data_IF_928739639815
#
_entry.id   IF_928739639815
#
_cell.length_a   1.000
_cell.length_b   1.000
_cell.length_c   1.000
_cell.angle_alpha   90.00
_cell.angle_beta   90.00
_cell.angle_gamma   90.00
#
_symmetry.space_group_name_H-M   'P 1'
#
loop_
_entity.id
_entity.type
_entity.pdbx_description
1 polymer ?
#
# COMPACT_ATOMS: atom_id res chain seq x y z
N UNK A 1 3.45 0.77 18.01
CA UNK A 1 4.29 -0.63 17.10
C UNK A 1 2.90 -1.71 16.58
N UNK A 2 2.61 -2.26 15.79
CA UNK A 2 1.37 -3.23 15.43
C UNK A 2 1.65 -4.24 14.37
N UNK A 3 2.36 -5.34 14.81
CA UNK A 3 2.54 -6.70 14.30
C UNK A 3 1.45 -6.97 13.02
N UNK A 4 2.12 -7.34 11.50
CA UNK A 4 1.27 -7.88 11.06
C UNK A 4 0.69 -9.31 11.33
N UNK A 5 -0.11 -9.93 11.02
CA UNK A 5 -0.98 -11.44 10.87
C UNK A 5 -0.33 -11.96 10.01
N UNK A 6 -0.52 -11.76 8.57
CA UNK A 6 0.65 -12.37 7.40
C UNK A 6 1.78 -12.02 6.74
N UNK A 7 2.67 -12.79 6.38
CA UNK A 7 3.64 -12.63 5.43
C UNK A 7 3.94 -11.12 4.97
N UNK A 8 3.12 -11.49 3.87
CA UNK A 8 2.80 -10.37 2.89
C UNK A 8 1.77 -9.67 3.72
N UNK A 9 2.24 -8.11 3.73
CA UNK A 9 1.19 -6.76 4.19
C UNK A 9 2.00 -5.78 3.81
N UNK A 10 0.69 -4.69 4.07
CA UNK A 10 1.01 -3.14 4.22
C UNK A 10 0.65 -2.66 5.05
N UNK A 11 1.40 -1.42 5.10
CA UNK A 11 1.64 -0.19 6.24
C UNK A 11 1.34 1.47 5.74
N UNK A 12 0.56 1.83 6.50
CA UNK A 12 0.36 3.48 5.96
C UNK A 12 1.81 3.63 6.28
N UNK A 13 2.21 4.47 5.00
CA UNK A 13 3.67 5.22 4.79
C UNK A 13 2.81 6.62 5.04
N UNK A 14 1.61 7.13 4.54
CA UNK A 14 1.08 8.05 4.29
C UNK A 14 -0.11 8.57 3.82
N UNK A 15 -0.63 9.68 3.96
CA UNK A 15 -2.56 10.09 3.46
C UNK A 15 -2.03 11.58 2.58
N UNK A 16 -2.37 10.90 1.32
CA UNK A 16 -2.75 12.30 0.75
C UNK A 16 -4.35 12.71 0.88
N UNK A 17 -4.46 14.42 1.58
CA UNK A 17 -5.71 14.98 2.29
C UNK A 17 -6.60 15.32 0.70
N UNK A 18 -6.13 15.92 -0.08
CA UNK A 18 -6.32 16.54 -1.52
C UNK A 18 -6.76 15.21 -2.79
N UNK A 19 -7.87 16.06 -3.53
CA UNK A 19 -7.95 15.00 -4.25
C UNK A 19 -6.86 15.13 -5.45
N UNK A 20 -7.01 13.97 -6.17
CA UNK A 20 -5.86 13.89 -7.26
C UNK A 20 -6.81 13.54 -8.48
N UNK A 21 -6.57 14.44 -9.58
CA UNK A 21 -7.07 14.53 -10.88
C UNK A 21 -6.75 13.78 -11.75
N UNK A 22 -6.91 13.25 -13.15
CA UNK A 22 -6.37 12.55 -13.79
C UNK A 22 -5.14 13.09 -14.55
N UNK A 23 -4.33 12.56 -14.50
CA UNK A 23 -2.69 12.98 -15.22
C UNK A 23 -2.10 14.09 -14.37
N UNK A 24 -2.46 14.10 -13.12
CA UNK A 24 -1.21 14.52 -11.79
C UNK A 24 -0.50 13.52 -11.45
N UNK A 25 0.76 14.29 -11.69
CA UNK A 25 1.61 13.67 -11.60
C UNK A 25 2.49 13.59 -10.39
N UNK A 26 2.48 12.39 -9.29
CA UNK A 26 2.73 12.11 -8.07
C UNK A 26 4.33 11.41 -8.06
N UNK A 27 5.40 12.16 -8.04
CA UNK A 27 7.20 11.61 -7.78
C UNK A 27 6.90 11.44 -6.23
N UNK A 28 7.49 10.03 -6.16
CA UNK A 28 7.67 9.18 -5.09
C UNK A 28 9.56 9.13 -5.00
N UNK A 29 9.86 10.06 -4.41
CA UNK A 29 11.80 9.76 -3.96
C UNK A 29 11.56 8.87 -3.23
N UNK A 30 12.09 7.51 -3.49
CA UNK A 30 12.43 6.42 -2.53
C UNK A 30 14.10 6.21 -2.10
N UNK A 31 14.55 6.51 -0.80
CA UNK A 31 15.51 5.68 -0.47
C UNK A 31 16.11 4.82 0.39
N UNK A 32 16.29 3.02 -0.48
CA UNK A 32 16.80 2.28 0.16
C UNK A 32 17.39 1.85 1.00
N UNK A 33 17.03 2.24 2.21
CA UNK A 33 18.27 2.23 3.69
C UNK A 33 17.60 0.89 4.17
N UNK A 34 16.80 -0.32 3.82
CA UNK A 34 16.54 -1.46 4.31
C UNK A 34 16.32 -2.59 3.30
N UNK A 35 17.68 -3.36 2.99
CA UNK A 35 17.85 -4.21 1.89
C UNK A 35 17.00 -5.57 2.27
N UNK A 36 16.25 -6.09 1.71
CA UNK A 36 15.06 -7.27 1.45
C UNK A 36 16.07 -8.40 0.74
N UNK A 37 17.43 -8.23 0.57
CA UNK A 37 17.69 -9.12 -0.12
C UNK A 37 18.45 -10.65 0.43
N UNK A 38 18.64 -10.66 1.27
CA UNK A 38 19.04 -11.46 2.19
C UNK A 38 18.07 -12.49 2.66
N UNK A 39 16.96 -12.02 2.46
CA UNK A 39 15.91 -13.12 3.09
C UNK A 39 14.89 -13.34 1.66
N UNK A 40 15.22 -13.26 0.68
CA UNK A 40 13.95 -13.03 -0.76
C UNK A 40 12.69 -11.57 -0.34
N UNK A 41 13.15 -10.90 0.58
CA UNK A 41 12.04 -9.84 0.70
C UNK A 41 11.32 -9.09 -0.77
N UNK A 42 10.53 -8.86 -1.00
CA UNK A 42 9.95 -8.04 -2.11
C UNK A 42 9.12 -6.96 -1.39
N UNK A 43 9.83 -5.56 -1.97
CA UNK A 43 9.02 -4.08 -1.38
C UNK A 43 8.60 -3.10 -2.69
N UNK A 44 7.29 -3.10 -2.17
CA UNK A 44 6.24 -2.06 -3.12
C UNK A 44 6.08 -1.01 -2.40
N UNK A 45 5.89 0.34 -3.20
CA UNK A 45 4.81 1.40 -3.01
C UNK A 45 3.69 0.85 -3.64
N UNK A 46 2.40 1.26 -2.72
CA UNK A 46 0.95 1.38 -3.40
C UNK A 46 0.32 2.25 -2.65
N UNK A 47 -0.23 3.02 -3.81
CA UNK A 47 -1.32 4.18 -3.56
C UNK A 47 -2.22 4.10 -3.79
N UNK A 48 -3.84 3.95 -3.57
CA UNK A 48 -4.81 3.23 -3.43
C UNK A 48 -5.66 4.15 -2.53
N UNK A 49 -6.84 4.24 -3.00
CA UNK A 49 -8.04 4.89 -2.43
C UNK A 49 -8.83 4.27 -1.75
N UNK A 50 -9.51 4.83 -0.51
CA UNK A 50 -9.95 3.63 0.29
C UNK A 50 -11.61 4.14 0.16
N UNK A 51 -12.58 2.95 0.73
CA UNK A 51 -14.21 3.15 0.57
C UNK A 51 -14.35 2.55 1.98
N UNK A 52 -15.39 3.07 2.21
CA UNK A 52 -16.11 2.34 3.28
C UNK A 52 -15.82 1.15 3.94
N UNK A 53 -15.84 0.19 3.12
CA UNK A 53 -15.00 -1.08 3.15
C UNK A 53 -13.70 -1.13 3.35
N UNK A 54 -12.87 -0.08 3.26
CA UNK A 54 -11.55 -0.13 3.08
C UNK A 54 -11.11 -0.15 1.91
N UNK A 55 -9.55 -0.29 1.46
CA UNK A 55 -9.19 -0.39 0.62
C UNK A 55 -9.84 -2.07 -0.77
N UNK A 56 -9.53 -1.76 -2.01
CA UNK A 56 -9.84 -2.83 -2.72
C UNK A 56 -9.43 -4.72 -2.52
N UNK A 57 -10.84 -5.17 -1.95
CA UNK A 57 -10.78 -6.40 -1.96
C UNK A 57 -11.90 -7.38 -2.51
N UNK A 58 -11.61 -7.92 -3.67
CA UNK A 58 -13.20 -8.68 -4.63
C UNK A 58 -13.14 -9.93 -3.76
N UNK A 59 -12.61 -10.51 -2.51
CA UNK A 59 -13.08 -12.01 -2.36
C UNK A 59 -14.33 -11.83 -1.46
N UNK A 60 -14.54 -10.46 -0.56
CA UNK A 60 -16.16 -10.36 -0.08
C UNK A 60 -17.50 -10.10 -1.08
N UNK A 61 -16.82 -9.25 -2.29
CA UNK A 61 -17.91 -9.31 -2.97
C UNK A 61 -18.62 -10.92 -4.40
N UNK A 62 -17.18 -11.72 -4.44
CA UNK A 62 -17.27 -13.01 -4.49
C UNK A 62 -18.13 -14.27 -3.93
N UNK A 63 -18.05 -13.83 -2.48
CA UNK A 63 -18.37 -14.69 -1.54
C UNK A 63 -19.91 -14.64 -0.82
N UNK A 64 -20.66 -13.54 -1.38
CA UNK A 64 -22.13 -13.42 -0.90
C UNK A 64 -22.45 -14.00 -2.35
#
# INVERSE_FOLDING_TARGET
>A
MRTSALPSFRKLYGRIEEDLDVDDVVVVNLMNNYNTYSFGGKKKLVLSTSSWLGGKNDFLGHAC
#
